data_IF_802877693554
#
_entry.id   IF_802877693554
#
_cell.length_a   1.000
_cell.length_b   1.000
_cell.length_c   1.000
_cell.angle_alpha   90.00
_cell.angle_beta   90.00
_cell.angle_gamma   90.00
#
_symmetry.space_group_name_H-M   'P 1'
#
loop_
_entity.id
_entity.type
_entity.pdbx_description
1 polymer ?
#
# COMPACT_ATOMS: atom_id res chain seq x y z
N UNK A 1 -38.20 -4.97 -10.04
CA UNK A 1 -36.59 -5.12 -10.57
C UNK A 1 -36.26 -5.34 -12.10
N UNK A 2 -35.52 -4.93 -12.52
CA UNK A 2 -35.31 -5.18 -14.03
C UNK A 2 -34.73 -6.39 -14.60
N UNK A 3 -35.38 -6.82 -15.65
CA UNK A 3 -34.46 -8.47 -16.24
C UNK A 3 -32.83 -8.00 -16.39
N UNK A 4 -32.54 -6.98 -16.59
CA UNK A 4 -30.92 -6.46 -16.27
C UNK A 4 -30.38 -6.44 -15.32
N UNK A 5 -31.18 -6.09 -14.14
CA UNK A 5 -30.80 -5.60 -12.80
C UNK A 5 -30.45 -7.09 -12.54
N UNK A 6 -31.44 -8.14 -12.51
CA UNK A 6 -31.70 -10.03 -12.34
C UNK A 6 -29.81 -10.55 -13.01
N UNK A 7 -30.35 -10.26 -14.30
CA UNK A 7 -29.35 -10.98 -15.01
C UNK A 7 -27.70 -10.25 -14.36
N UNK A 8 -27.56 -8.99 -14.11
CA UNK A 8 -26.19 -8.86 -13.45
C UNK A 8 -25.99 -9.10 -12.00
N UNK A 9 -26.75 -9.56 -11.19
CA UNK A 9 -26.68 -10.29 -9.57
C UNK A 9 -26.43 -11.73 -10.25
N UNK A 10 -27.27 -12.44 -11.05
CA UNK A 10 -26.83 -13.90 -11.34
C UNK A 10 -25.35 -13.80 -11.86
N UNK A 11 -24.65 -13.19 -12.63
CA UNK A 11 -23.38 -13.17 -13.27
C UNK A 11 -22.11 -12.60 -12.11
N UNK A 12 -22.56 -11.90 -10.77
CA UNK A 12 -21.97 -11.71 -10.01
C UNK A 12 -21.92 -12.86 -9.19
N UNK A 13 -23.05 -13.73 -8.26
CA UNK A 13 -23.06 -14.65 -7.46
C UNK A 13 -22.53 -15.91 -8.22
N UNK A 14 -22.59 -15.60 -9.89
CA UNK A 14 -21.13 -17.05 -10.45
C UNK A 14 -20.15 -16.65 -9.85
N UNK A 15 -19.49 -15.61 -10.62
CA UNK A 15 -18.22 -15.54 -10.34
C UNK A 15 -17.70 -15.56 -9.13
N UNK A 16 -18.62 -15.11 -7.81
CA UNK A 16 -17.92 -15.24 -6.60
C UNK A 16 -18.59 -16.72 -6.10
N UNK A 17 -19.09 -17.65 -6.35
CA UNK A 17 -19.31 -18.85 -6.32
C UNK A 17 -18.27 -19.85 -7.18
N UNK A 18 -17.68 -19.55 -8.39
CA UNK A 18 -16.70 -19.88 -8.00
C UNK A 18 -15.15 -19.29 -8.27
N UNK A 19 -14.53 -18.12 -7.88
CA UNK A 19 -13.69 -17.72 -6.86
C UNK A 19 -13.92 -18.47 -5.32
N UNK A 20 -14.66 -18.58 -4.46
CA UNK A 20 -15.05 -19.00 -3.34
C UNK A 20 -14.83 -20.80 -3.13
N UNK A 21 -15.49 -21.34 -4.47
CA UNK A 21 -14.96 -22.97 -4.82
C UNK A 21 -13.60 -23.18 -5.24
N UNK A 22 -13.19 -22.62 -5.58
CA UNK A 22 -11.64 -22.57 -5.56
C UNK A 22 -10.84 -21.99 -4.33
N UNK A 23 -10.87 -21.21 -3.88
CA UNK A 23 -10.18 -20.98 -2.36
C UNK A 23 -10.74 -22.51 -1.78
N UNK A 24 -11.89 -22.54 -1.20
CA UNK A 24 -12.24 -23.82 -0.72
C UNK A 24 -11.36 -25.58 -0.81
N UNK A 25 -11.03 -25.08 -2.46
CA UNK A 25 -10.41 -26.20 -2.93
C UNK A 25 -9.14 -26.19 -2.82
N UNK A 26 -8.73 -25.49 -2.55
CA UNK A 26 -6.91 -24.98 -2.06
C UNK A 26 -7.10 -25.05 -0.77
N UNK A 27 -7.69 -24.99 -0.34
CA UNK A 27 -7.73 -24.65 1.54
C UNK A 27 -7.81 -26.39 1.98
N UNK A 28 -8.62 -27.28 0.79
CA UNK A 28 -8.75 -28.99 1.42
C UNK A 28 -7.54 -29.18 0.97
N UNK A 29 -6.83 -29.06 -0.11
CA UNK A 29 -5.89 -29.51 -0.85
C UNK A 29 -6.58 -30.85 -1.86
N UNK A 30 -7.57 -30.30 -2.19
CA UNK A 30 -8.54 -31.27 -2.91
C UNK A 30 -9.21 -30.86 -3.75
N UNK A 31 -8.41 -30.88 -5.50
CA UNK A 31 -9.37 -30.03 -6.46
C UNK A 31 -10.65 -30.40 -6.38
N UNK A 32 -10.93 -32.03 -6.25
CA UNK A 32 -12.60 -32.78 -6.42
C UNK A 32 -13.10 -32.18 -5.73
N UNK A 33 -12.82 -31.84 -4.24
CA UNK A 33 -14.27 -31.46 -3.23
C UNK A 33 -15.06 -30.65 -4.01
N UNK A 34 -16.53 -30.49 -3.08
CA UNK A 34 -17.74 -30.56 -3.22
C UNK A 34 -18.10 -30.16 -2.18
N UNK A 35 -19.54 -30.22 -1.98
CA UNK A 35 -20.37 -29.44 -0.96
C UNK A 35 -20.64 -30.35 0.57
N UNK A 36 -20.23 -31.82 -0.46
CA UNK A 36 -20.51 -33.31 0.67
C UNK A 36 -19.22 -33.03 1.46
N UNK A 37 -18.07 -32.91 1.01
CA UNK A 37 -16.81 -33.00 1.11
C UNK A 37 -16.68 -32.12 2.94
N UNK A 38 -15.85 -33.26 3.76
CA UNK A 38 -15.40 -32.68 5.40
C UNK A 38 -15.20 -31.31 5.10
N UNK A 39 -15.73 -30.38 6.08
CA UNK A 39 -15.16 -29.23 6.37
C UNK A 39 -15.66 -28.06 4.96
N UNK A 40 -15.68 -28.30 3.71
CA UNK A 40 -16.58 -27.50 3.01
C UNK A 40 -17.54 -26.01 3.22
N UNK A 41 -18.34 -26.61 4.37
CA UNK A 41 -19.42 -25.76 4.81
C UNK A 41 -18.73 -24.64 5.71
N UNK A 42 -17.91 -25.43 6.64
CA UNK A 42 -16.99 -24.31 7.59
C UNK A 42 -16.38 -23.04 6.47
N UNK A 43 -15.30 -24.04 5.61
CA UNK A 43 -14.58 -22.92 5.04
C UNK A 43 -15.34 -21.60 3.99
N UNK A 44 -16.54 -22.10 2.95
CA UNK A 44 -17.44 -21.61 2.80
C UNK A 44 -17.93 -20.55 3.44
N UNK A 45 -18.31 -20.32 5.21
CA UNK A 45 -18.82 -19.14 5.98
C UNK A 45 -17.32 -18.75 6.20
N UNK A 46 -15.98 -19.52 6.08
CA UNK A 46 -15.05 -18.11 6.57
C UNK A 46 -14.43 -17.51 5.44
N UNK A 47 -15.21 -18.05 4.41
CA UNK A 47 -15.04 -17.37 2.51
C UNK A 47 -15.88 -15.98 2.60
N UNK A 48 -16.73 -16.10 3.16
CA UNK A 48 -18.14 -15.38 2.85
C UNK A 48 -17.44 -14.45 3.83
N UNK A 49 -17.91 -14.61 5.28
CA UNK A 49 -17.41 -13.74 6.55
C UNK A 49 -15.77 -12.58 5.97
N UNK A 50 -15.23 -13.79 5.47
CA UNK A 50 -13.83 -12.74 5.13
C UNK A 50 -13.77 -11.86 3.67
N UNK A 51 -14.90 -12.06 3.19
CA UNK A 51 -15.66 -11.32 1.82
C UNK A 51 -15.84 -10.63 1.96
N UNK A 52 -17.31 -10.43 3.30
CA UNK A 52 -17.84 -8.94 3.35
C UNK A 52 -16.75 -8.50 3.94
N UNK A 53 -16.05 -8.87 4.86
CA UNK A 53 -15.69 -7.60 5.88
C UNK A 53 -14.62 -6.96 4.71
N UNK A 54 -13.61 -8.03 3.63
CA UNK A 54 -13.34 -7.09 3.02
C UNK A 54 -13.42 -6.12 1.63
N UNK A 55 -15.21 -6.71 1.80
CA UNK A 55 -15.80 -5.27 0.82
C UNK A 55 -15.64 -4.12 2.06
N UNK A 56 -16.11 -4.21 2.95
CA UNK A 56 -16.06 -2.97 4.16
C UNK A 56 -15.14 -2.23 4.15
N UNK A 57 -14.02 -2.74 4.36
CA UNK A 57 -12.25 -2.21 4.58
C UNK A 57 -12.38 -1.76 3.14
N UNK A 58 -12.40 -1.84 1.74
CA UNK A 58 -12.25 -1.11 0.89
C UNK A 58 -13.04 -0.08 0.44
N UNK A 59 -14.66 -0.16 0.88
CA UNK A 59 -15.56 0.72 0.85
C UNK A 59 -15.10 1.92 1.82
N UNK A 60 -14.75 1.98 3.06
CA UNK A 60 -14.24 2.68 4.24
C UNK A 60 -12.89 3.56 3.56
N UNK A 61 -11.92 2.37 3.34
CA UNK A 61 -10.30 3.37 2.96
C UNK A 61 -10.61 4.04 1.61
N UNK A 62 -11.74 3.69 0.66
CA UNK A 62 -12.11 4.58 -0.75
C UNK A 62 -12.77 5.85 0.19
N UNK A 63 -13.83 6.09 0.77
CA UNK A 63 -14.46 6.89 1.47
C UNK A 63 -13.50 7.87 2.26
N UNK A 64 -12.52 7.18 2.93
CA UNK A 64 -11.45 8.11 3.70
C UNK A 64 -10.96 8.58 2.55
N UNK A 65 -9.76 8.05 1.34
CA UNK A 65 -8.96 8.85 0.46
C UNK A 65 -10.02 9.91 -0.43
N UNK A 66 -11.31 10.06 -0.20
CA UNK A 66 -12.43 11.14 -0.84
C UNK A 66 -12.19 12.25 0.27
N UNK A 67 -12.30 12.11 1.51
CA UNK A 67 -12.35 13.05 2.74
C UNK A 67 -11.19 13.37 2.90
N UNK A 68 -9.97 12.86 2.84
CA UNK A 68 -8.80 13.28 3.49
C UNK A 68 -8.33 15.29 2.34
N UNK A 69 -7.77 15.73 3.20
CA UNK A 69 -7.36 16.73 2.59
C UNK A 69 -5.29 16.81 2.24
N UNK A 70 -5.15 16.58 1.27
CA UNK A 70 -3.26 16.28 0.98
C UNK A 70 -2.97 16.27 1.86
N UNK A 71 -2.86 17.81 2.20
CA UNK A 71 -1.85 18.57 3.51
C UNK A 71 -1.63 17.49 4.21
N UNK A 72 -2.34 17.13 5.17
CA UNK A 72 -2.69 15.98 6.38
C UNK A 72 -1.92 14.94 6.61
N UNK A 73 -1.29 14.23 5.53
CA UNK A 73 -0.46 13.19 5.17
C UNK A 73 0.70 13.65 5.07
N UNK A 74 1.14 15.12 4.41
CA UNK A 74 3.01 15.75 4.99
C UNK A 74 2.49 16.16 6.19
N UNK A 75 2.13 16.67 7.02
CA UNK A 75 1.65 17.33 8.76
C UNK A 75 1.82 15.45 9.71
N UNK A 76 0.97 14.67 9.11
CA UNK A 76 1.37 13.57 9.94
C UNK A 76 2.60 13.10 9.64
N UNK A 77 3.47 12.71 8.56
CA UNK A 77 4.95 12.12 8.23
C UNK A 77 5.86 13.16 9.27
N UNK A 78 5.79 14.45 8.94
CA UNK A 78 6.31 15.58 9.89
C UNK A 78 6.27 15.31 11.35
N UNK A 79 5.24 15.40 11.94
CA UNK A 79 4.60 15.24 13.21
C UNK A 79 5.01 13.54 13.84
N UNK A 80 5.22 12.67 13.05
CA UNK A 80 6.46 11.33 12.90
C UNK A 80 7.50 11.83 13.26
N UNK A 81 8.41 12.24 12.17
CA UNK A 81 9.81 12.65 12.53
C UNK A 81 10.10 13.58 13.43
N UNK A 82 9.74 14.17 13.90
CA UNK A 82 9.37 15.38 15.09
C UNK A 82 9.45 14.44 16.25
N UNK A 83 8.78 13.52 16.51
CA UNK A 83 8.74 12.57 17.43
C UNK A 83 9.84 12.02 18.20
N UNK A 84 9.91 11.08 16.63
CA UNK A 84 11.48 10.48 16.60
C UNK A 84 12.64 11.47 16.87
N UNK A 85 12.62 12.10 16.70
CA UNK A 85 13.90 13.80 16.97
C UNK A 85 13.94 13.28 18.08
N UNK A 86 12.46 13.92 18.83
CA UNK A 86 12.51 14.07 20.18
C UNK A 86 12.82 13.05 21.37
N UNK A 87 12.61 11.65 20.91
CA UNK A 87 12.65 10.35 21.18
C UNK A 87 14.85 9.96 21.05
N UNK A 88 14.94 11.03 20.52
CA UNK A 88 16.47 10.38 19.95
C UNK A 88 17.38 11.21 20.87
N UNK A 89 16.65 12.63 21.15
CA UNK A 89 17.18 13.84 21.45
C UNK A 89 17.36 13.19 23.35
N UNK A 90 16.46 12.31 23.87
CA UNK A 90 16.48 11.91 25.21
C UNK A 90 17.22 10.93 25.43
N UNK A 91 17.31 11.05 27.23
CA UNK A 91 18.15 10.17 27.73
C UNK A 91 17.41 8.87 27.29
N UNK A 92 18.40 7.77 26.50
CA UNK A 92 18.34 6.73 26.63
C UNK A 92 18.99 5.60 27.77
N UNK A 93 18.45 4.40 27.92
CA UNK A 93 19.73 3.71 28.84
C UNK A 93 20.55 2.65 27.66
N UNK A 94 21.65 3.09 28.10
CA UNK A 94 22.48 2.55 27.08
C UNK A 94 22.33 0.77 26.93
N UNK A 95 22.00 0.32 27.67
CA UNK A 95 21.38 -1.37 27.89
C UNK A 95 20.31 -1.26 26.33
N UNK A 96 19.86 -0.57 26.48
CA UNK A 96 18.32 -0.55 25.33
C UNK A 96 18.80 0.37 23.71
N UNK A 97 19.57 1.18 23.73
CA UNK A 97 19.85 2.16 23.15
C UNK A 97 19.84 1.53 21.47
N UNK A 98 20.63 0.67 21.50
CA UNK A 98 20.88 0.41 20.04
C UNK A 98 19.31 -0.39 19.39
N UNK A 99 18.71 -0.94 20.69
CA UNK A 99 17.12 -0.89 20.49
C UNK A 99 16.40 -0.39 19.94
N UNK A 100 16.22 0.50 20.33
CA UNK A 100 15.98 1.84 20.50
C UNK A 100 16.15 2.89 19.01
N UNK A 101 17.45 2.62 18.87
CA UNK A 101 18.03 2.86 17.15
C UNK A 101 17.29 2.26 15.91
N UNK A 102 17.32 1.34 16.19
CA UNK A 102 16.32 0.34 14.84
C UNK A 102 15.31 0.37 15.30
N UNK A 103 14.38 0.52 16.08
CA UNK A 103 12.57 0.66 16.14
C UNK A 103 12.27 2.04 15.30
N UNK A 104 13.24 3.31 16.01
CA UNK A 104 13.32 4.94 15.17
C UNK A 104 13.64 4.65 14.05
N UNK A 105 14.93 3.78 13.64
CA UNK A 105 15.03 3.47 12.11
C UNK A 105 13.61 3.22 11.22
N UNK A 106 13.48 2.19 11.64
CA UNK A 106 11.98 1.39 11.05
C UNK A 106 10.79 2.05 10.83
N UNK A 107 10.95 3.12 11.96
CA UNK A 107 9.75 3.95 11.99
C UNK A 107 9.94 5.14 11.23
N UNK A 108 10.87 6.05 11.00
CA UNK A 108 10.95 6.99 10.10
C UNK A 108 10.92 6.41 8.70
N UNK A 109 11.29 4.83 7.78
CA UNK A 109 11.17 4.27 6.81
C UNK A 109 9.51 4.24 6.98
N UNK A 110 8.79 3.66 7.81
CA UNK A 110 7.44 3.08 7.80
C UNK A 110 6.63 5.01 7.51
N UNK A 111 7.07 6.14 8.43
CA UNK A 111 6.56 7.01 7.97
C UNK A 111 6.44 7.62 6.39
N UNK A 112 7.53 7.28 5.68
CA UNK A 112 7.76 7.56 4.33
C UNK A 112 7.56 6.92 3.28
N UNK A 113 6.76 5.76 3.83
CA UNK A 113 6.28 4.45 2.82
C UNK A 113 4.61 5.14 2.92
N UNK A 114 4.37 4.99 4.29
CA UNK A 114 2.81 5.77 4.46
C UNK A 114 2.90 7.01 3.62
N UNK A 115 3.73 8.24 3.59
CA UNK A 115 2.99 9.46 2.94
C UNK A 115 3.62 9.01 1.31
N UNK A 116 4.03 8.24 0.96
CA UNK A 116 4.65 7.62 -0.77
C UNK A 116 2.83 6.54 -0.61
N UNK A 117 2.69 5.85 0.22
CA UNK A 117 1.39 6.05 -0.43
C UNK A 117 0.05 6.64 -0.14
N UNK A 118 -0.05 6.81 0.39
CA UNK A 118 -1.21 7.86 0.89
C UNK A 118 -1.38 9.00 -0.07
N UNK A 119 -0.31 9.82 -0.38
CA UNK A 119 -0.23 10.74 -1.16
C UNK A 119 -0.40 10.07 -2.56
N UNK A 120 0.17 9.29 -3.05
CA UNK A 120 -0.02 8.74 -4.37
C UNK A 120 -1.96 8.32 -4.85
N UNK A 121 -2.18 7.58 -3.42
CA UNK A 121 -3.41 7.07 -3.69
C UNK A 121 -4.50 8.10 -3.87
N UNK A 122 -4.56 9.26 -2.75
CA UNK A 122 -5.26 10.49 -2.85
C UNK A 122 -5.32 11.19 -3.94
N UNK A 123 -3.80 11.58 -4.53
CA UNK A 123 -3.52 12.12 -5.99
C UNK A 123 -4.97 11.57 -6.95
N UNK A 124 -4.00 10.16 -6.81
CA UNK A 124 -4.74 9.38 -7.98
C UNK A 124 -6.25 9.73 -8.29
N UNK A 125 -6.97 9.43 -6.43
CA UNK A 125 -8.32 9.16 -7.07
C UNK A 125 -9.06 10.98 -6.93
N UNK A 126 -8.14 11.64 -7.11
CA UNK A 126 -9.04 13.14 -7.04
C UNK A 126 -9.36 13.60 -8.15
N UNK A 127 -8.25 12.45 -9.16
CA UNK A 127 -8.49 12.85 -10.96
C UNK A 127 -8.74 12.03 -11.72
N UNK A 128 -9.78 11.80 -12.22
CA UNK A 128 -10.09 11.01 -13.36
C UNK A 128 -9.44 10.77 -14.47
N UNK A 129 -8.27 11.45 -14.73
CA UNK A 129 -7.47 11.02 -15.80
C UNK A 129 -5.85 10.65 -15.26
N UNK A 130 -6.03 11.36 -14.07
CA UNK A 130 -4.78 9.51 -13.12
C UNK A 130 -5.21 8.30 -13.01
N UNK A 131 -6.89 7.92 -12.56
CA UNK A 131 -7.03 6.98 -12.62
C UNK A 131 -7.33 6.23 -13.88
N UNK A 132 -7.66 6.88 -15.45
CA UNK A 132 -6.97 6.58 -16.49
C UNK A 132 -5.89 6.33 -17.20
N UNK A 133 -4.82 6.83 -16.44
CA UNK A 133 -3.56 7.04 -16.83
C UNK A 133 -3.03 5.41 -15.85
N UNK A 134 -3.29 5.45 -14.78
CA UNK A 134 -2.87 4.14 -13.56
C UNK A 134 -3.98 2.78 -14.74
N UNK A 135 -5.34 3.24 -15.21
CA UNK A 135 -5.74 1.80 -15.57
C UNK A 135 -4.69 1.57 -16.73
N UNK A 136 -4.13 2.42 -17.57
CA UNK A 136 -3.50 2.34 -18.94
C UNK A 136 -1.93 1.78 -18.66
N UNK A 137 -1.28 2.12 -18.04
CA UNK A 137 -0.03 2.41 -17.26
C UNK A 137 0.93 1.04 -16.69
N UNK A 138 0.04 1.21 -15.75
CA UNK A 138 0.00 0.22 -14.67
C UNK A 138 -0.26 -1.35 -15.10
N UNK A 139 1.06 -2.36 -15.17
CA UNK A 139 0.97 -3.09 -16.06
C UNK A 139 0.21 -4.47 -15.21
N UNK A 140 -0.11 -4.82 -13.98
CA UNK A 140 -1.04 -5.06 -13.46
C UNK A 140 -2.64 -5.04 -14.13
N UNK A 141 -2.61 -3.45 -14.32
CA UNK A 141 -4.31 -3.29 -14.45
C UNK A 141 -4.54 -3.50 -15.87
N UNK A 142 -3.37 -3.28 -16.74
CA UNK A 142 -3.44 -2.83 -18.04
C UNK A 142 -3.60 -4.55 -18.75
N UNK A 143 -3.43 -5.49 -18.16
CA UNK A 143 -3.23 -6.80 -18.86
C UNK A 143 -4.38 -7.58 -17.94
N UNK A 144 -5.34 -6.97 -17.36
CA UNK A 144 -6.48 -7.71 -16.81
C UNK A 144 -7.72 -7.81 -17.82
N UNK A 145 -8.47 -7.70 -18.05
CA UNK A 145 -9.80 -8.36 -18.59
C UNK A 145 -10.99 -8.42 -18.02
N UNK A 146 -11.65 -7.50 -18.08
CA UNK A 146 -12.96 -6.91 -17.02
C UNK A 146 -14.12 -6.89 -17.92
N UNK A 147 -15.16 -7.46 -17.75
CA UNK A 147 -16.79 -7.91 -18.34
C UNK A 147 -17.05 -6.54 -17.96
N UNK A 148 -17.80 -5.82 -19.13
CA UNK A 148 -18.54 -4.61 -19.10
C UNK A 148 -19.77 -4.71 -17.53
N UNK A 149 -20.50 -6.21 -17.67
CA UNK A 149 -21.44 -5.88 -17.08
C UNK A 149 -20.62 -6.13 -15.37
N UNK A 150 -19.80 -6.38 -14.84
CA UNK A 150 -19.38 -6.04 -13.25
C UNK A 150 -19.28 -4.35 -12.95
N UNK A 151 -19.46 -3.86 -13.96
CA UNK A 151 -19.35 -1.92 -13.43
C UNK A 151 -20.85 -1.46 -13.51
N UNK A 152 -21.60 -2.43 -13.64
CA UNK A 152 -23.46 -1.99 -13.30
C UNK A 152 -23.59 -2.51 -11.84
N UNK A 153 -22.85 -2.78 -10.94
CA UNK A 153 -23.12 -2.97 -9.43
C UNK A 153 -22.56 -1.42 -8.91
N UNK A 154 -22.91 -0.48 -7.86
CA UNK A 154 -22.44 0.02 -7.23
C UNK A 154 -21.08 -0.22 -6.76
N UNK A 155 -20.81 -1.33 -5.98
CA UNK A 155 -20.03 -1.73 -5.42
C UNK A 155 -18.09 -1.91 -6.57
N UNK A 156 -18.55 -1.86 -7.90
CA UNK A 156 -17.74 -2.17 -8.49
C UNK A 156 -17.66 -0.67 -9.40
N UNK A 157 -16.57 -0.09 -9.21
CA UNK A 157 -15.43 0.88 -9.95
C UNK A 157 -14.52 1.09 -10.61
N UNK A 158 -13.88 1.81 -11.41
CA UNK A 158 -12.82 1.66 -12.13
C UNK A 158 -11.82 2.38 -11.19
N UNK A 159 -12.00 3.34 -9.96
CA UNK A 159 -11.24 3.90 -9.53
C UNK A 159 -10.86 3.02 -7.55
N UNK A 160 -12.24 1.95 -7.62
CA UNK A 160 -11.91 1.49 -6.24
C UNK A 160 -11.02 0.31 -7.33
N UNK A 161 -11.10 -0.23 -8.45
CA UNK A 161 -10.39 -1.38 -8.69
C UNK A 161 -8.68 -0.69 -8.91
N UNK A 162 -8.23 0.65 -9.26
CA UNK A 162 -7.46 1.13 -9.33
C UNK A 162 -6.65 0.87 -7.81
N UNK A 163 -7.51 1.87 -6.59
CA UNK A 163 -6.74 1.78 -5.81
C UNK A 163 -7.02 0.57 -4.87
N UNK A 164 -7.75 -0.55 -5.33
CA UNK A 164 -7.23 -2.36 -4.83
C UNK A 164 -5.75 -2.40 -5.63
N UNK A 165 -5.30 -2.03 -6.67
CA UNK A 165 -4.04 -2.03 -7.22
C UNK A 165 -2.97 -1.10 -6.74
N UNK A 166 -3.20 0.01 -6.03
CA UNK A 166 -2.27 1.10 -5.42
C UNK A 166 -1.97 0.17 -3.98
N UNK A 167 -2.86 -0.69 -3.61
CA UNK A 167 -2.89 -0.73 -1.80
C UNK A 167 -1.69 -1.92 -2.74
N UNK A 168 -1.36 -2.80 -3.54
CA UNK A 168 -0.79 -4.23 -3.10
C UNK A 168 1.02 -3.62 -3.81
N UNK A 169 1.28 -2.65 -4.14
CA UNK A 169 2.47 -1.64 -4.01
C UNK A 169 3.48 -1.94 -2.59
N UNK A 170 4.73 -2.52 -2.63
CA UNK A 170 5.94 -2.04 -1.53
C UNK A 170 6.55 -0.82 -1.77
N UNK A 171 5.94 0.28 -0.49
CA UNK A 171 6.21 1.48 -0.88
C UNK A 171 7.79 1.71 -0.19
N UNK A 172 8.52 0.66 0.16
CA UNK A 172 9.49 0.74 0.45
C UNK A 172 10.78 0.89 -0.71
N UNK A 173 10.15 0.18 -1.69
CA UNK A 173 11.00 0.49 -2.85
C UNK A 173 10.53 1.28 -4.01
N UNK A 174 11.37 2.20 -3.74
CA UNK A 174 11.63 4.04 -4.00
C UNK A 174 11.44 3.99 -5.28
N UNK A 175 12.54 3.16 -5.58
CA UNK A 175 12.43 3.35 -7.35
C UNK A 175 11.29 2.72 -7.97
N UNK A 176 10.53 1.35 -7.44
CA UNK A 176 9.44 1.28 -8.05
C UNK A 176 8.42 1.92 -8.35
N UNK A 177 8.49 2.57 -6.95
CA UNK A 177 6.91 3.71 -6.18
C UNK A 177 7.51 5.13 -7.09
N UNK A 178 8.67 5.39 -7.65
CA UNK A 178 8.74 6.40 -8.31
C UNK A 178 8.23 6.33 -10.19
N UNK A 179 8.61 5.06 -10.61
CA UNK A 179 8.21 4.80 -12.00
C UNK A 179 6.25 4.86 -11.56
N UNK A 180 5.95 3.90 -10.65
CA UNK A 180 3.93 4.28 -10.40
C UNK A 180 3.89 5.75 -10.24
N UNK A 181 4.58 6.71 -9.80
CA UNK A 181 3.99 8.20 -9.31
C UNK A 181 4.13 8.49 -11.36
N UNK A 182 5.37 8.00 -11.80
CA UNK A 182 4.87 8.78 -13.55
C UNK A 182 4.48 8.59 -14.19
N UNK A 183 4.17 6.65 -14.08
CA UNK A 183 2.79 6.19 -14.75
C UNK A 183 1.55 6.67 -14.79
N UNK A 184 0.93 6.86 -13.33
CA UNK A 184 0.06 7.62 -12.84
C UNK A 184 -0.46 9.36 -13.26
N UNK A 185 0.79 10.09 -12.39
CA UNK A 185 0.93 11.34 -12.05
C UNK A 185 1.54 11.47 -13.63
N UNK A 186 2.20 11.64 -14.14
CA UNK A 186 3.33 12.07 -14.94
C UNK A 186 4.74 12.44 -14.14
N UNK A 187 4.22 12.50 -13.01
CA UNK A 187 5.33 13.16 -12.18
C UNK A 187 6.91 12.97 -12.58
N UNK A 188 7.78 13.42 -12.78
CA UNK A 188 9.29 12.93 -12.66
C UNK A 188 9.94 12.89 -11.92
N UNK A 189 10.92 12.14 -10.98
CA UNK A 189 11.33 12.72 -9.81
C UNK A 189 12.68 12.62 -10.15
N UNK A 190 13.14 13.78 -10.11
CA UNK A 190 14.66 14.64 -9.97
C UNK A 190 15.37 14.21 -9.13
N UNK A 191 15.56 13.48 -7.85
CA UNK A 191 15.81 13.68 -6.40
C UNK A 191 17.08 12.30 -6.63
N UNK A 192 17.96 11.90 -6.11
CA UNK A 192 18.65 10.98 -6.02
C UNK A 192 17.88 9.84 -5.15
N UNK A 193 17.61 9.09 -5.19
CA UNK A 193 17.21 7.90 -4.65
C UNK A 193 18.35 6.96 -3.93
N UNK A 194 19.76 7.43 -4.37
CA UNK A 194 20.75 6.26 -4.13
C UNK A 194 20.73 6.43 -2.47
N UNK A 195 20.31 7.23 -1.55
CA UNK A 195 20.57 7.10 -0.14
C UNK A 195 19.14 6.54 0.28
N UNK A 196 17.97 6.95 -0.31
CA UNK A 196 17.15 6.29 0.13
C UNK A 196 16.77 4.74 0.27
N UNK A 197 17.69 3.99 -1.14
CA UNK A 197 18.23 2.83 -1.47
C UNK A 197 18.78 1.92 -0.35
N UNK A 198 19.65 2.49 0.19
CA UNK A 198 19.99 1.72 0.80
C UNK A 198 19.76 2.14 2.38
N UNK A 199 18.97 3.09 2.37
CA UNK A 199 17.99 3.22 3.89
C UNK A 199 17.05 2.07 3.48
N UNK A 200 16.21 1.98 3.13
CA UNK A 200 15.18 0.82 2.72
C UNK A 200 15.52 -0.78 2.90
N UNK A 201 16.97 -0.53 2.06
CA UNK A 201 17.62 -1.95 2.51
C UNK A 201 18.01 -2.40 3.97
N UNK A 202 18.15 -1.46 4.71
CA UNK A 202 18.72 -1.72 5.78
C UNK A 202 17.79 -2.13 6.85
N UNK A 203 16.37 -0.86 6.36
CA UNK A 203 14.75 -1.45 7.05
C UNK A 203 14.87 -3.05 6.66
N UNK A 204 15.20 -3.59 5.57
CA UNK A 204 14.70 -4.98 5.26
C UNK A 204 15.49 -5.81 6.32
N UNK A 205 17.04 -5.67 6.44
CA UNK A 205 17.90 -6.38 7.55
C UNK A 205 17.41 -6.06 8.44
N UNK A 206 16.99 -5.04 9.35
CA UNK A 206 16.67 -4.99 10.63
C UNK A 206 14.95 -5.34 11.15
N UNK A 207 14.38 -5.50 10.00
CA UNK A 207 12.59 -6.04 10.11
C UNK A 207 12.91 -7.41 9.99
N UNK A 208 13.50 -8.30 9.08
CA UNK A 208 13.35 -10.11 8.41
C UNK A 208 14.72 -10.69 8.95
N UNK A 209 15.79 -9.71 9.90
CA UNK A 209 16.69 -10.46 9.72
C UNK A 209 17.39 -9.95 11.21
N UNK A 210 16.37 -9.06 12.04
CA UNK A 210 16.82 -8.80 13.41
C UNK A 210 18.42 -7.96 13.40
N UNK A 211 18.22 -7.18 12.04
CA UNK A 211 19.65 -6.12 11.99
C UNK A 211 20.66 -7.06 12.11
N UNK A 212 21.06 -7.84 10.51
CA UNK A 212 21.93 -8.61 10.32
C UNK A 212 21.53 -8.88 8.79
N UNK A 213 22.76 -8.23 8.20
CA UNK A 213 23.00 -8.44 6.76
C UNK A 213 22.33 -9.89 5.79
N UNK A 214 22.70 -10.23 4.43
CA UNK A 214 23.10 -11.58 3.78
C UNK A 214 24.10 -12.15 4.29
N UNK A 215 25.35 -12.06 4.75
CA UNK A 215 26.21 -12.53 5.29
C UNK A 215 26.40 -12.87 6.89
N UNK A 216 24.84 -12.38 7.46
CA UNK A 216 24.79 -12.46 9.07
C UNK A 216 25.38 -12.00 10.08
N UNK A 217 26.09 -10.81 9.68
CA UNK A 217 26.95 -9.52 9.65
C UNK A 217 25.85 -8.31 10.58
N UNK A 218 25.88 -8.27 11.51
CA UNK A 218 25.61 -7.38 12.57
C UNK A 218 25.18 -5.81 12.02
N UNK A 219 24.06 -5.32 11.66
CA UNK A 219 24.57 -3.85 11.28
C UNK A 219 24.53 -2.97 11.98
N UNK A 220 25.89 -2.16 11.72
CA UNK A 220 26.02 -1.00 12.94
C UNK A 220 25.15 0.13 12.71
N UNK A 221 24.28 0.31 13.58
CA UNK A 221 23.20 2.14 13.74
C UNK A 221 24.10 2.33 14.77
N UNK A 222 24.74 3.47 14.65
CA UNK A 222 24.75 4.60 15.49
C UNK A 222 24.01 5.54 15.35
N UNK A 223 23.63 6.80 16.69
CA UNK A 223 22.83 7.87 16.53
C UNK A 223 23.28 9.07 15.58
N UNK A 224 24.57 8.83 14.89
CA UNK A 224 24.50 10.04 13.72
C UNK A 224 24.17 9.48 12.30
N UNK A 225 24.33 8.22 12.00
CA UNK A 225 23.89 7.24 11.43
C UNK A 225 22.16 6.99 10.63
N UNK A 226 21.71 7.18 12.07
CA UNK A 226 20.03 7.10 12.11
C UNK A 226 19.73 8.65 12.23
N UNK A 227 20.50 9.79 12.49
CA UNK A 227 20.00 11.16 12.31
C UNK A 227 20.40 11.36 11.17
N UNK A 228 21.26 11.34 10.53
CA UNK A 228 21.26 11.44 9.03
C UNK A 228 20.36 10.67 7.89
N UNK A 229 19.91 9.46 8.26
CA UNK A 229 18.92 8.59 7.51
C UNK A 229 17.54 9.25 7.41
N UNK A 230 17.02 10.07 8.82
CA UNK A 230 15.86 10.73 9.22
C UNK A 230 15.64 11.82 8.23
N UNK A 231 16.98 12.78 8.16
CA UNK A 231 17.12 13.99 7.50
C UNK A 231 17.39 13.57 5.62
N UNK A 232 17.33 12.47 5.45
CA UNK A 232 17.52 12.01 4.06
C UNK A 232 15.45 11.65 3.81
N UNK A 233 15.08 10.93 4.22
CA UNK A 233 13.87 10.82 4.55
C UNK A 233 13.27 11.92 4.27
N UNK A 234 12.81 13.00 5.61
CA UNK A 234 12.45 14.29 5.55
C UNK A 234 12.67 14.97 4.29
N UNK A 235 14.16 15.19 3.96
CA UNK A 235 14.50 16.03 2.82
C UNK A 235 13.42 15.28 1.03
N UNK A 236 13.54 14.09 1.32
CA UNK A 236 12.75 13.25 0.61
C UNK A 236 10.96 13.26 0.11
N UNK A 237 11.13 13.54 1.22
CA UNK A 237 9.05 13.27 1.21
C UNK A 237 8.72 15.14 1.42
N UNK A 238 9.74 15.99 1.74
CA UNK A 238 9.44 17.62 1.52
C UNK A 238 9.49 17.73 0.29
N UNK A 239 10.44 16.89 -0.72
CA UNK A 239 11.08 17.29 -2.23
C UNK A 239 9.38 16.95 -3.22
N UNK A 240 9.09 15.82 -2.62
CA UNK A 240 7.44 15.10 -3.42
C UNK A 240 6.51 15.67 -2.42
N UNK A 241 6.40 16.28 -1.48
CA UNK A 241 4.97 17.26 -1.07
C UNK A 241 5.14 18.38 -1.70
N UNK A 242 6.33 19.43 -1.50
CA UNK A 242 6.45 20.51 -2.74
C UNK A 242 6.09 20.53 -3.92
N UNK A 243 6.25 19.21 -4.83
CA UNK A 243 6.36 18.79 -6.06
C UNK A 243 5.18 18.53 -6.64
N UNK A 244 4.56 18.02 -5.68
CA UNK A 244 3.18 17.30 -5.86
C UNK A 244 2.10 18.29 -5.58
N UNK A 245 2.02 19.40 -4.72
CA UNK A 245 1.66 20.95 -4.30
C UNK A 245 1.52 21.65 -5.94
N UNK A 246 2.76 21.87 -6.74
CA UNK A 246 3.23 22.26 -7.80
C UNK A 246 2.49 21.72 -8.97
N UNK A 247 2.47 20.23 -8.94
CA UNK A 247 2.05 19.72 -9.97
C UNK A 247 -0.06 20.13 -9.97
N UNK A 248 -0.58 19.84 -9.21
CA UNK A 248 -1.56 20.28 -8.97
C UNK A 248 -2.37 21.78 -8.77
N UNK A 249 -1.20 23.00 -9.43
CA UNK A 249 -1.86 24.14 -9.66
C UNK A 249 -1.63 24.28 -11.14
N UNK A 250 -1.21 23.69 -12.30
CA UNK A 250 -0.97 23.60 -13.78
C UNK A 250 -1.76 22.82 -14.31
#
# INVERSE_FOLDING_TARGET
>A
MSRTTDWIIENFEEQYTEERTKWIRDELNDLDADEYTEGWHRLEQEYDDAYEINLIYQEEEWQWFHSQNHSDFYISFAQTISELKTILSSRIDDAVVHTVYKMAYVHAVTAMETYLSDSLKSTVLANKSYIANAAKNLKELKNKNFKLEQFLLESASVDKIVLGQLRKYLYHDVVRVMEIYKATLGFQCSHDLGDLIKITSMRHDIVHRNGKDNDGTPVHLNLTDLNMSIDKIESFVKYLDDSLRDHHEV
#
